data_IF_928958536664
#
_entry.id   IF_928958536664
#
_cell.length_a   1.000
_cell.length_b   1.000
_cell.length_c   1.000
_cell.angle_alpha   90.00
_cell.angle_beta   90.00
_cell.angle_gamma   90.00
#
_symmetry.space_group_name_H-M   'P 1'
#
loop_
_entity.id
_entity.type
_entity.pdbx_description
1 polymer ?
#
# COMPACT_ATOMS: atom_id res chain seq x y z
N UNK A 1 20.42 -14.73 16.92
CA UNK A 1 19.46 -14.89 16.56
C UNK A 1 18.44 -13.62 16.74
N UNK A 2 18.73 -12.73 17.43
CA UNK A 2 18.10 -11.71 17.36
C UNK A 2 18.52 -10.34 16.58
N UNK A 3 19.54 -10.15 16.01
CA UNK A 3 19.79 -9.25 14.79
C UNK A 3 19.67 -9.97 13.50
N UNK A 4 19.60 -11.24 13.30
CA UNK A 4 18.77 -11.87 12.23
C UNK A 4 17.00 -11.53 11.94
N UNK A 5 16.41 -11.73 12.93
CA UNK A 5 14.91 -11.22 13.34
C UNK A 5 15.12 -9.74 13.44
N UNK A 6 15.74 -8.94 13.47
CA UNK A 6 15.49 -7.20 13.20
C UNK A 6 15.99 -7.22 12.16
N UNK A 7 16.57 -7.87 11.40
CA UNK A 7 17.11 -7.22 9.71
C UNK A 7 15.67 -7.96 9.30
N UNK A 8 15.51 -8.84 9.03
CA UNK A 8 13.95 -9.28 8.88
C UNK A 8 12.13 -8.53 8.69
N UNK A 9 12.49 -8.07 10.16
CA UNK A 9 11.66 -7.18 10.74
C UNK A 9 11.57 -5.96 9.92
N UNK A 10 12.93 -5.14 10.16
CA UNK A 10 12.94 -3.78 9.00
C UNK A 10 12.66 -4.34 7.35
N UNK A 11 13.09 -5.18 7.24
CA UNK A 11 13.04 -5.55 5.44
C UNK A 11 11.61 -5.38 5.25
N UNK A 12 10.94 -6.61 6.20
CA UNK A 12 9.09 -6.70 5.64
C UNK A 12 8.76 -5.14 6.14
N UNK A 13 9.08 -4.16 7.54
CA UNK A 13 7.99 -3.18 7.27
C UNK A 13 8.89 -2.50 6.18
N UNK A 14 10.34 -2.05 5.89
CA UNK A 14 10.16 -1.44 4.65
C UNK A 14 9.43 -1.50 3.44
N UNK A 15 9.19 -2.82 3.21
CA UNK A 15 8.62 -3.68 1.98
C UNK A 15 6.96 -3.26 2.15
N UNK A 16 6.26 -3.29 3.44
CA UNK A 16 4.95 -2.79 3.51
C UNK A 16 5.01 -1.36 3.06
N UNK A 17 5.74 -0.66 3.71
CA UNK A 17 5.30 0.67 3.44
C UNK A 17 5.64 1.26 1.85
N UNK A 18 6.82 0.28 1.16
CA UNK A 18 6.64 0.67 -0.34
C UNK A 18 4.90 0.16 -0.92
N UNK A 19 5.11 -0.70 -0.62
CA UNK A 19 3.20 -1.43 -1.42
C UNK A 19 2.27 -0.39 -1.09
N UNK A 20 2.67 0.10 0.33
CA UNK A 20 1.27 1.00 1.05
C UNK A 20 1.10 2.53 -0.17
N UNK A 21 2.55 2.71 -0.53
CA UNK A 21 2.48 4.31 -1.18
C UNK A 21 2.50 3.05 -2.66
N UNK A 22 2.42 2.41 -2.99
CA UNK A 22 2.35 1.64 -4.40
C UNK A 22 1.20 2.31 -4.47
N UNK A 23 0.19 1.71 -3.13
CA UNK A 23 -1.80 1.24 -2.84
C UNK A 23 -2.20 2.66 -3.57
N UNK A 24 -1.46 3.81 -2.88
CA UNK A 24 -2.39 5.09 -2.84
C UNK A 24 -1.73 5.62 -4.62
N UNK A 25 -0.41 5.46 -4.83
CA UNK A 25 -0.06 6.52 -6.35
C UNK A 25 -1.18 5.53 -7.28
N UNK A 26 -1.88 4.25 -6.80
CA UNK A 26 -2.78 3.61 -7.33
C UNK A 26 -4.38 4.27 -7.77
N UNK A 27 -4.50 3.96 -6.21
CA UNK A 27 -5.43 4.83 -6.05
C UNK A 27 -5.73 6.20 -6.69
N UNK A 28 -4.89 7.34 -7.06
CA UNK A 28 -4.54 8.12 -7.49
C UNK A 28 -4.74 8.40 -8.83
N UNK A 29 -3.91 6.94 -9.46
CA UNK A 29 -4.31 7.04 -10.77
C UNK A 29 -5.51 6.55 -11.39
N UNK A 30 -6.38 5.95 -11.04
CA UNK A 30 -7.53 5.10 -10.72
C UNK A 30 -8.36 6.27 -10.85
N UNK A 31 -8.42 7.52 -9.50
CA UNK A 31 -9.02 8.41 -9.47
C UNK A 31 -9.00 9.23 -11.01
N UNK A 32 -7.44 9.59 -11.04
CA UNK A 32 -7.25 11.15 -12.41
C UNK A 32 -7.55 10.43 -13.68
N UNK A 33 -7.35 9.21 -14.30
CA UNK A 33 -6.87 8.49 -15.67
C UNK A 33 -7.86 7.77 -16.06
N UNK A 34 -9.38 8.14 -16.81
CA UNK A 34 -10.13 7.31 -17.31
C UNK A 34 -9.54 6.20 -18.09
N UNK A 35 -8.28 6.26 -19.13
CA UNK A 35 -8.04 4.97 -19.96
C UNK A 35 -7.52 4.01 -19.17
N UNK A 36 -6.85 4.25 -17.63
CA UNK A 36 -6.64 3.30 -17.00
C UNK A 36 -7.58 2.62 -16.16
N UNK A 37 -8.67 3.11 -16.24
CA UNK A 37 -10.27 2.56 -15.73
C UNK A 37 -10.40 1.49 -17.06
N UNK A 38 -10.52 2.01 -18.21
CA UNK A 38 -11.10 1.39 -19.45
C UNK A 38 -9.54 -0.19 -19.18
N UNK A 39 -8.33 0.31 -18.98
CA UNK A 39 -7.69 -0.83 -18.98
C UNK A 39 -7.33 -1.66 -18.22
N UNK A 40 -8.29 -1.60 -17.08
CA UNK A 40 -8.24 -2.73 -15.80
C UNK A 40 -9.75 -2.93 -15.72
N UNK A 41 -10.40 -2.66 -16.89
CA UNK A 41 -11.98 -2.85 -16.55
C UNK A 41 -12.26 -2.76 -15.36
N UNK A 42 -12.08 -1.23 -15.09
CA UNK A 42 -13.48 -1.03 -14.09
C UNK A 42 -14.02 -0.66 -14.17
N UNK A 43 -15.37 -0.89 -13.94
CA UNK A 43 -16.53 -0.42 -13.74
C UNK A 43 -17.11 1.03 -13.32
N UNK A 44 -17.72 2.30 -14.10
CA UNK A 44 -17.62 3.32 -13.43
C UNK A 44 -17.94 3.75 -12.19
N UNK A 45 -18.97 2.60 -11.80
CA UNK A 45 -20.11 2.55 -10.58
C UNK A 45 -18.63 2.06 -9.15
N UNK A 46 -17.66 0.79 -9.41
CA UNK A 46 -16.99 0.43 -8.93
C UNK A 46 -15.71 1.44 -8.48
N UNK A 47 -15.46 2.44 -9.47
CA UNK A 47 -14.16 3.11 -9.22
C UNK A 47 -13.99 3.67 -7.93
N UNK A 48 -14.97 4.34 -6.92
CA UNK A 48 -15.04 4.56 -5.64
C UNK A 48 -14.31 3.15 -4.54
N UNK A 49 -14.76 2.31 -4.93
CA UNK A 49 -14.77 1.31 -4.19
C UNK A 49 -12.77 0.95 -4.25
N UNK A 50 -12.94 0.80 -5.61
CA UNK A 50 -11.18 0.28 -5.57
C UNK A 50 -10.25 1.39 -4.78
N UNK A 51 -10.86 2.97 -5.33
CA UNK A 51 -9.90 3.72 -4.10
C UNK A 51 -10.13 3.64 -3.18
N UNK A 52 -11.03 3.34 -2.25
CA UNK A 52 -11.57 3.23 -1.13
C UNK A 52 -10.54 2.06 -0.41
N UNK A 53 -10.82 0.97 -1.10
CA UNK A 53 -9.87 -0.47 -0.91
C UNK A 53 -8.45 -0.27 -1.17
N UNK A 54 -7.88 0.85 -1.73
CA UNK A 54 -6.52 0.94 -1.99
C UNK A 54 -6.19 1.69 -1.08
N UNK A 55 -6.84 2.83 -0.36
CA UNK A 55 -6.49 3.51 0.42
C UNK A 55 -6.54 3.04 1.34
N UNK A 56 -7.36 2.50 1.84
CA UNK A 56 -7.13 1.47 3.56
C UNK A 56 -6.74 0.58 3.62
N UNK A 57 -5.86 -0.46 2.52
CA UNK A 57 -4.74 -1.30 2.33
C UNK A 57 -3.34 -0.73 2.54
N UNK A 58 -3.65 1.09 1.53
CA UNK A 58 -2.12 1.73 1.98
C UNK A 58 -1.90 2.27 3.14
N UNK A 59 -2.91 2.57 3.83
CA UNK A 59 -3.08 3.41 5.16
C UNK A 59 -2.23 2.22 6.03
N UNK A 60 -3.09 1.09 5.57
CA UNK A 60 -2.77 0.08 7.18
C UNK A 60 -1.21 -0.27 6.74
N UNK A 61 -1.01 -0.63 5.61
CA UNK A 61 0.62 -1.60 5.03
C UNK A 61 1.35 -0.12 5.84
N UNK A 62 1.59 0.85 5.59
CA UNK A 62 2.34 2.29 5.97
C UNK A 62 2.10 2.24 7.30
N UNK A 63 1.24 2.21 7.75
CA UNK A 63 1.20 1.99 9.23
C UNK A 63 1.81 0.89 10.15
N UNK A 64 1.59 -0.10 9.77
CA UNK A 64 2.16 -1.40 10.12
C UNK A 64 3.64 -1.64 9.49
N UNK A 65 3.92 -1.23 8.55
CA UNK A 65 5.23 -1.46 8.01
C UNK A 65 6.41 0.31 9.24
N UNK A 66 5.49 1.25 9.00
CA UNK A 66 6.68 2.21 10.05
C UNK A 66 6.51 1.63 11.59
N UNK A 67 5.18 0.75 12.10
CA UNK A 67 6.13 -0.27 13.21
C UNK A 67 6.35 -0.88 13.29
N UNK A 68 6.90 -1.55 12.33
CA UNK A 68 7.89 -2.91 11.85
C UNK A 68 9.26 -2.06 12.40
N UNK A 69 9.49 -0.86 11.33
CA UNK A 69 10.70 -0.15 11.45
C UNK A 69 11.22 0.54 12.68
N UNK A 70 9.77 0.81 13.56
CA UNK A 70 10.39 1.61 14.71
C UNK A 70 9.84 0.87 16.00
N UNK A 71 9.47 -0.21 15.72
CA UNK A 71 9.69 -1.22 16.99
C UNK A 71 10.59 -2.05 17.81
N UNK A 72 11.77 -1.71 17.11
CA UNK A 72 13.03 -2.67 17.80
C UNK A 72 14.11 -1.56 18.61
N UNK A 73 13.56 -1.31 19.55
CA UNK A 73 14.43 -0.61 20.77
C UNK A 73 15.26 -1.80 21.58
#
# INVERSE_FOLDING_TARGET
MVNVKRKVSKFIGGTQCVFGLLASVFAFIIYISPPMRETLAIASEEVYLYIFLSSIFGVFSILSGLLLLRGEK
#
